data_IF_171884437238
#
_entry.id   IF_171884437238
#
_cell.length_a   1.000
_cell.length_b   1.000
_cell.length_c   1.000
_cell.angle_alpha   90.00
_cell.angle_beta   90.00
_cell.angle_gamma   90.00
#
_symmetry.space_group_name_H-M   'P 1'
#
loop_
_entity.id
_entity.type
_entity.pdbx_description
1 polymer ?
#
# COMPACT_ATOMS: atom_id res chain seq x y z
N UNK A 1 32.05 9.56 -24.13
CA UNK A 1 32.17 9.70 -22.83
C UNK A 1 30.64 10.31 -22.08
N UNK A 2 30.18 9.91 -21.70
CA UNK A 2 29.13 10.66 -20.66
C UNK A 2 28.99 9.59 -19.81
N UNK A 3 28.74 10.09 -18.37
CA UNK A 3 28.93 9.28 -17.21
C UNK A 3 27.74 9.12 -16.81
N UNK A 4 26.84 8.06 -17.01
CA UNK A 4 25.90 7.54 -15.94
C UNK A 4 25.67 8.17 -14.43
N UNK A 5 25.17 8.65 -13.50
CA UNK A 5 24.98 9.05 -12.39
C UNK A 5 24.91 7.86 -11.81
N UNK A 6 26.19 7.87 -10.78
CA UNK A 6 25.80 6.58 -9.32
C UNK A 6 24.78 6.48 -8.56
N UNK A 7 23.55 5.30 -8.84
CA UNK A 7 23.02 4.90 -7.47
C UNK A 7 23.53 4.19 -6.63
N UNK A 8 23.16 5.17 -5.86
CA UNK A 8 23.53 5.17 -4.07
C UNK A 8 23.24 3.49 -3.61
N UNK A 9 24.59 2.81 -2.94
CA UNK A 9 23.86 1.51 -2.76
C UNK A 9 23.23 1.77 -2.09
N UNK A 10 22.11 0.60 -1.63
CA UNK A 10 21.15 0.40 -0.69
C UNK A 10 19.66 0.25 -0.57
N UNK A 11 19.02 0.95 -1.35
CA UNK A 11 17.42 0.76 -1.78
C UNK A 11 17.60 -0.44 -2.27
N UNK A 12 16.49 -0.90 -1.70
CA UNK A 12 16.08 -2.13 -2.76
C UNK A 12 15.57 -2.50 -3.81
N UNK A 13 15.78 -3.71 -4.95
CA UNK A 13 15.69 -3.06 -6.13
C UNK A 13 13.65 -3.02 -6.40
N UNK A 14 13.40 -1.97 -6.68
CA UNK A 14 11.65 -2.09 -7.27
C UNK A 14 11.45 -3.19 -8.17
N UNK A 15 10.72 -4.19 -8.17
CA UNK A 15 10.49 -5.07 -9.15
C UNK A 15 10.49 -5.11 -10.01
N UNK A 16 11.01 -5.28 -11.47
CA UNK A 16 10.94 -4.89 -12.49
C UNK A 16 8.99 -5.17 -12.85
N UNK A 17 8.91 -4.31 -13.99
CA UNK A 17 7.28 -4.74 -14.67
C UNK A 17 7.23 -5.43 -15.57
N UNK A 18 6.04 -6.24 -15.66
CA UNK A 18 5.73 -7.23 -17.20
C UNK A 18 5.78 -5.92 -18.42
N UNK A 19 6.16 -6.20 -19.59
CA UNK A 19 5.39 -5.18 -20.58
C UNK A 19 3.83 -4.70 -20.74
N UNK A 20 3.08 -5.33 -20.38
CA UNK A 20 2.04 -5.33 -20.19
C UNK A 20 1.17 -4.50 -19.31
N UNK A 21 1.95 -4.63 -17.54
CA UNK A 21 1.57 -4.12 -16.88
C UNK A 21 2.76 -2.65 -17.08
N UNK A 22 3.13 -2.12 -17.10
CA UNK A 22 4.18 -0.95 -18.05
C UNK A 22 3.34 -0.57 -19.10
N UNK A 23 2.56 -0.58 -20.20
CA UNK A 23 1.77 -0.32 -20.81
C UNK A 23 0.52 0.25 -19.65
N UNK A 24 -0.21 -0.78 -18.63
CA UNK A 24 -1.19 -0.64 -17.84
C UNK A 24 -0.68 0.44 -17.16
N UNK A 25 0.09 0.96 -16.46
CA UNK A 25 0.38 2.00 -15.79
C UNK A 25 0.62 3.00 -16.17
N UNK A 26 1.13 2.94 -17.73
CA UNK A 26 1.15 4.39 -18.79
C UNK A 26 0.00 4.96 -18.94
N UNK A 27 -1.12 4.23 -19.05
CA UNK A 27 -3.05 4.34 -19.78
C UNK A 27 -3.02 4.79 -18.16
N UNK A 28 -3.15 4.22 -17.21
CA UNK A 28 -3.76 4.51 -15.98
C UNK A 28 -3.60 5.78 -15.55
N UNK A 29 -2.20 6.38 -15.28
CA UNK A 29 -1.43 7.56 -14.44
C UNK A 29 -1.63 8.65 -15.29
N UNK A 30 -1.76 8.37 -16.56
CA UNK A 30 -2.07 9.74 -17.77
C UNK A 30 -3.41 9.84 -17.52
N UNK A 31 -4.15 8.94 -17.78
CA UNK A 31 -5.94 9.21 -17.61
C UNK A 31 -6.02 9.82 -16.50
N UNK A 32 -5.64 9.13 -15.03
CA UNK A 32 -6.08 9.87 -13.61
C UNK A 32 -5.09 11.14 -13.40
N UNK A 33 -4.39 11.09 -13.92
CA UNK A 33 -3.97 13.08 -13.96
C UNK A 33 -5.04 13.89 -14.59
N UNK A 34 -5.81 13.56 -14.67
CA UNK A 34 -7.23 14.45 -14.98
C UNK A 34 -7.83 14.31 -14.15
N UNK A 35 -8.20 15.58 -13.31
CA UNK A 35 -9.24 15.78 -12.00
C UNK A 35 -10.28 15.48 -12.54
N UNK A 36 -11.15 14.64 -11.75
CA UNK A 36 -12.33 14.30 -11.46
C UNK A 36 -12.60 12.59 -12.50
N UNK A 37 -11.45 12.93 -12.54
CA UNK A 37 -11.71 11.19 -13.81
C UNK A 37 -11.90 9.93 -12.68
N UNK A 38 -12.16 8.45 -13.01
CA UNK A 38 -12.27 7.24 -13.05
C UNK A 38 -11.73 6.33 -14.13
N UNK A 39 -11.26 5.19 -13.67
CA UNK A 39 -10.88 4.31 -14.38
C UNK A 39 -10.62 3.11 -13.57
N UNK A 40 -11.24 1.79 -14.73
CA UNK A 40 -10.58 0.21 -14.18
C UNK A 40 -10.07 -0.14 -14.69
N UNK A 41 -9.01 -0.60 -13.84
CA UNK A 41 -8.32 -1.65 -14.66
C UNK A 41 -8.87 -3.19 -14.39
N UNK A 42 -8.74 -4.36 -16.16
CA UNK A 42 -8.63 -5.53 -15.22
C UNK A 42 -7.99 -6.34 -16.29
N UNK A 43 -7.75 -7.78 -14.96
CA UNK A 43 -6.29 -8.32 -15.07
C UNK A 43 -6.89 -9.56 -14.87
N UNK A 44 -6.07 -11.13 -15.31
CA UNK A 44 -6.31 -12.45 -14.80
C UNK A 44 -6.07 -12.26 -13.45
N UNK A 45 -6.27 -13.32 -12.14
CA UNK A 45 -6.00 -13.14 -10.92
C UNK A 45 -4.12 -14.04 -11.14
N UNK A 46 -3.52 -13.25 -9.96
CA UNK A 46 -2.01 -14.15 -9.59
C UNK A 46 -1.10 -12.67 -11.53
N UNK A 47 -1.46 -11.89 -11.93
CA UNK A 47 -0.92 -11.04 -13.04
C UNK A 47 -0.29 -10.16 -12.17
N UNK A 48 -0.43 -9.70 -11.11
CA UNK A 48 0.23 -8.73 -10.58
C UNK A 48 -0.80 -7.12 -10.25
N UNK A 49 -1.88 -7.39 -10.02
CA UNK A 49 -3.07 -5.99 -9.91
C UNK A 49 -2.16 -5.32 -8.32
N UNK A 50 -1.68 -5.99 -7.49
CA UNK A 50 -0.90 -5.05 -6.73
C UNK A 50 0.22 -3.94 -6.74
N UNK A 51 1.05 -4.77 -7.65
CA UNK A 51 1.85 -4.31 -8.50
C UNK A 51 2.05 -3.02 -9.20
N UNK A 52 0.71 -2.89 -10.28
CA UNK A 52 0.25 -2.14 -11.05
C UNK A 52 -0.38 -1.19 -10.00
N UNK A 53 -1.16 -1.14 -8.86
CA UNK A 53 -1.77 0.01 -8.43
C UNK A 53 -0.56 0.36 -7.46
N UNK A 54 0.72 -0.21 -7.18
CA UNK A 54 1.92 0.53 -6.52
C UNK A 54 1.90 1.81 -7.50
N UNK A 55 2.88 0.99 -9.02
CA UNK A 55 3.32 2.14 -9.84
C UNK A 55 2.47 3.26 -10.49
N UNK A 56 1.30 2.58 -10.18
CA UNK A 56 0.45 4.02 -10.68
C UNK A 56 0.76 4.93 -9.89
N UNK A 57 0.52 4.69 -8.19
CA UNK A 57 0.71 5.40 -7.43
C UNK A 57 1.69 6.14 -7.58
N UNK A 58 2.99 5.86 -7.38
CA UNK A 58 3.99 6.26 -7.42
C UNK A 58 4.34 7.75 -8.98
N UNK A 59 3.79 6.89 -9.82
CA UNK A 59 3.68 7.70 -11.04
C UNK A 59 2.43 8.72 -11.22
N UNK A 60 1.48 9.05 -9.73
CA UNK A 60 0.73 9.77 -9.67
C UNK A 60 1.09 10.63 -8.37
N UNK A 61 2.23 10.47 -7.79
CA UNK A 61 2.52 11.09 -6.75
C UNK A 61 1.72 11.04 -5.51
N UNK A 62 1.27 10.11 -5.81
CA UNK A 62 -0.43 9.61 -4.92
C UNK A 62 0.21 10.09 -2.83
N UNK A 63 -0.34 11.24 -2.97
CA UNK A 63 0.50 11.34 -1.09
C UNK A 63 -0.84 10.80 -0.16
N UNK A 64 -1.77 9.84 -0.56
CA UNK A 64 -2.61 8.83 0.31
C UNK A 64 -3.71 8.00 -1.08
N UNK A 65 -3.70 6.87 -0.26
CA UNK A 65 -4.00 5.84 -0.69
C UNK A 65 -4.85 4.89 -0.45
N UNK A 66 -5.98 4.63 -0.53
CA UNK A 66 -7.24 3.63 -0.20
C UNK A 66 -7.12 2.18 -0.79
N UNK A 67 -6.95 1.57 -0.18
CA UNK A 67 -7.36 0.27 -0.46
C UNK A 67 -8.78 -0.31 -0.14
N UNK A 68 -9.82 -0.60 -0.99
CA UNK A 68 -10.59 -1.65 -0.29
C UNK A 68 -10.85 -3.36 -1.14
N UNK A 69 -10.51 -3.65 0.56
CA UNK A 69 -10.49 -5.11 0.26
C UNK A 69 -11.69 -6.13 0.97
N UNK A 70 -12.16 -7.37 0.85
CA UNK A 70 -13.33 -7.66 1.35
C UNK A 70 -12.94 -8.79 2.20
N UNK A 71 -11.47 -8.76 2.35
CA UNK A 71 -11.02 -9.86 3.96
C UNK A 71 -9.75 -8.72 4.53
N UNK A 72 -9.41 -9.39 5.57
CA UNK A 72 -8.46 -8.60 6.25
C UNK A 72 -7.29 -9.28 6.16
N UNK A 73 -7.13 -10.84 5.21
CA UNK A 73 -6.03 -10.96 4.68
C UNK A 73 -5.41 -10.31 3.73
N UNK A 74 -6.35 -10.05 2.81
CA UNK A 74 -6.36 -9.12 1.27
C UNK A 74 -5.72 -7.39 2.37
N UNK A 75 -5.90 -7.25 2.81
CA UNK A 75 -5.74 -5.64 3.56
C UNK A 75 -4.23 -6.47 3.82
N UNK A 76 -3.86 -7.41 4.68
CA UNK A 76 -2.15 -7.79 5.30
C UNK A 76 -1.53 -7.86 3.68
N UNK A 77 -2.07 -8.64 3.00
CA UNK A 77 -1.36 -9.24 1.67
C UNK A 77 -1.27 -7.67 0.99
N UNK A 78 -1.91 -6.91 0.59
CA UNK A 78 -1.42 -5.67 0.34
C UNK A 78 -0.65 -4.48 1.05
N UNK A 79 -0.73 -4.66 2.18
CA UNK A 79 0.42 -3.67 3.18
C UNK A 79 1.98 -4.04 2.95
N UNK A 80 1.59 -5.59 2.88
CA UNK A 80 3.16 -6.27 3.09
C UNK A 80 3.92 -6.53 1.25
N UNK A 81 3.19 -6.14 0.06
CA UNK A 81 3.44 -5.85 -1.34
C UNK A 81 4.25 -4.26 -1.51
N UNK A 82 3.19 -3.30 -0.97
CA UNK A 82 3.44 -2.14 -0.61
C UNK A 82 5.04 -2.05 0.31
N UNK A 83 5.15 -2.68 1.46
CA UNK A 83 6.62 -2.81 2.42
C UNK A 83 7.36 -3.27 1.71
N UNK A 84 7.62 -4.39 0.79
CA UNK A 84 8.30 -4.90 0.21
C UNK A 84 9.10 -4.00 -1.06
N UNK A 85 8.32 -3.22 -1.75
CA UNK A 85 7.81 -2.65 -3.07
C UNK A 85 8.71 -1.08 -2.35
N UNK A 86 9.33 -0.98 -0.89
CA UNK A 86 9.79 -0.20 -0.16
C UNK A 86 8.99 0.98 0.21
N UNK A 87 7.89 1.08 0.51
CA UNK A 87 6.47 2.18 1.32
C UNK A 87 6.78 1.97 2.41
N UNK A 88 7.65 2.83 3.04
CA UNK A 88 7.65 3.17 4.81
C UNK A 88 6.77 4.00 5.31
N UNK A 89 5.86 4.39 5.04
CA UNK A 89 4.97 5.16 5.50
C UNK A 89 3.79 4.83 6.35
N UNK A 90 3.08 5.42 7.04
CA UNK A 90 2.04 5.43 7.83
C UNK A 90 0.99 4.42 7.23
N UNK A 91 0.52 3.27 7.11
CA UNK A 91 -0.71 2.60 6.97
C UNK A 91 -1.67 2.23 8.18
N UNK A 92 -2.81 1.87 7.86
CA UNK A 92 -4.22 2.14 8.82
C UNK A 92 -4.64 0.79 7.72
N UNK A 93 -5.18 0.37 9.00
CA UNK A 93 -5.84 -1.02 8.65
C UNK A 93 -7.40 -0.82 9.18
N UNK A 94 -8.27 -0.99 8.69
CA UNK A 94 -9.90 -0.57 9.61
C UNK A 94 -10.06 -1.69 9.33
N UNK A 95 -11.04 -2.29 10.07
CA UNK A 95 -11.78 -3.36 10.24
C UNK A 95 -12.58 -3.75 11.39
N UNK A 96 -13.64 -4.06 11.28
CA UNK A 96 -14.48 -4.52 12.56
C UNK A 96 -14.32 -5.60 13.08
N UNK A 97 -13.63 -6.83 12.19
CA UNK A 97 -12.49 -8.17 12.78
C UNK A 97 -11.51 -8.01 13.65
N UNK A 98 -11.03 -8.73 14.28
CA UNK A 98 -10.07 -8.32 15.17
C UNK A 98 -8.64 -8.88 14.32
N UNK A 99 -8.01 -8.17 14.84
CA UNK A 99 -6.41 -8.48 14.26
C UNK A 99 -5.97 -10.08 15.06
N UNK A 100 -6.15 -10.50 16.39
CA UNK A 100 -5.69 -11.34 16.77
C UNK A 100 -5.17 -12.69 16.35
N UNK A 101 -4.03 -12.61 16.08
CA UNK A 101 -3.56 -14.42 15.86
C UNK A 101 -3.13 -13.93 13.79
N UNK A 102 -3.20 -13.42 13.51
CA UNK A 102 -2.86 -12.51 12.46
C UNK A 102 -1.22 -12.05 11.87
N UNK A 103 -0.23 -12.61 12.25
CA UNK A 103 0.92 -12.40 12.37
C UNK A 103 1.34 -11.44 10.89
N UNK A 104 0.49 -11.99 9.81
CA UNK A 104 0.86 -10.87 7.93
C UNK A 104 0.45 -9.37 8.63
N UNK A 105 -0.49 -8.85 9.79
CA UNK A 105 -0.62 -7.77 10.11
C UNK A 105 -0.08 -6.99 10.47
N UNK A 106 0.85 -7.77 11.70
CA UNK A 106 1.95 -7.32 12.58
C UNK A 106 3.76 -6.95 11.98
N UNK A 107 3.59 -7.84 11.01
CA UNK A 107 4.72 -7.85 10.11
C UNK A 107 4.93 -6.06 9.13
N UNK A 108 3.08 -6.11 8.10
CA UNK A 108 3.53 -4.85 8.24
C UNK A 108 3.33 -3.33 8.89
N UNK A 109 3.83 -3.70 10.03
CA UNK A 109 3.93 -2.55 11.16
C UNK A 109 2.26 -1.64 10.73
N UNK A 110 1.21 -2.64 10.92
CA UNK A 110 -0.05 -1.54 11.11
C UNK A 110 -0.85 -1.85 12.22
N UNK A 111 -1.22 -0.59 12.47
CA UNK A 111 -1.73 -0.65 13.32
C UNK A 111 -3.25 -1.03 13.21
N UNK A 112 -4.23 -1.83 14.47
CA UNK A 112 -5.37 -2.11 13.95
C UNK A 112 -6.44 -1.35 15.26
N UNK A 113 -7.76 -0.80 14.65
CA UNK A 113 -8.53 -0.16 15.80
C UNK A 113 -8.86 -0.49 16.40
N UNK A 114 -9.10 -2.08 15.90
CA UNK A 114 -9.72 -3.42 16.94
C UNK A 114 -8.69 -3.58 17.77
N UNK A 115 -7.18 -3.10 18.40
CA UNK A 115 -6.35 -3.40 18.87
C UNK A 115 -6.74 -3.37 20.94
N UNK A 116 -7.39 -3.77 21.51
CA UNK A 116 -7.50 -3.73 22.78
C UNK A 116 -6.18 -2.98 23.67
N UNK A 117 -6.44 -2.03 24.37
CA UNK A 117 -5.35 -1.89 25.27
C UNK A 117 -4.80 -2.91 26.28
N UNK A 118 -2.97 -2.43 26.18
CA UNK A 118 -2.27 -1.07 26.20
C UNK A 118 -1.85 -1.51 24.40
N UNK A 119 -1.82 -0.63 23.84
CA UNK A 119 -0.99 -0.58 22.39
C UNK A 119 0.66 -0.83 22.13
N UNK A 120 0.78 -1.52 21.34
CA UNK A 120 2.65 -2.10 21.18
C UNK A 120 3.32 -0.54 20.92
N UNK A 121 4.55 -0.27 21.17
CA UNK A 121 5.28 0.70 20.95
C UNK A 121 5.27 1.48 19.55
N UNK A 122 5.30 0.62 18.37
CA UNK A 122 4.88 1.32 17.29
C UNK A 122 3.26 2.34 17.09
N UNK A 123 2.38 1.88 17.84
CA UNK A 123 1.30 2.62 17.80
C UNK A 123 0.62 3.29 18.73
N UNK A 124 1.43 3.72 19.52
CA UNK A 124 1.39 4.79 20.82
C UNK A 124 1.10 5.96 20.35
N UNK A 125 1.26 6.85 19.52
CA UNK A 125 1.35 8.01 18.66
C UNK A 125 -0.33 8.09 18.48
N UNK A 126 -0.70 6.90 17.99
CA UNK A 126 -2.57 7.02 17.45
C UNK A 126 -3.56 6.94 18.58
N UNK A 127 -3.16 6.41 19.96
CA UNK A 127 -4.09 6.45 20.93
C UNK A 127 -4.59 8.11 21.49
N UNK A 128 -4.08 8.75 20.99
CA UNK A 128 -4.83 10.27 20.95
C UNK A 128 -5.57 10.53 20.58
N UNK A 129 -5.95 9.82 19.01
CA UNK A 129 -6.93 10.36 18.05
C UNK A 129 -8.43 9.41 17.92
N UNK A 130 -8.48 8.42 18.75
CA UNK A 130 -9.46 7.12 18.39
C UNK A 130 -9.69 6.79 19.80
N UNK A 131 -10.31 7.81 20.59
CA UNK A 131 -11.51 7.15 21.76
C UNK A 131 -12.71 6.50 21.60
N UNK A 132 -13.07 5.58 21.90
CA UNK A 132 -14.01 4.38 21.73
C UNK A 132 -15.65 5.16 21.88
N UNK A 133 -15.57 6.90 21.81
CA UNK A 133 -16.97 7.21 22.19
C UNK A 133 -17.78 7.85 21.01
N UNK A 134 -16.87 7.55 19.93
CA UNK A 134 -17.90 7.97 18.26
C UNK A 134 -18.17 7.00 17.42
N UNK A 135 -18.52 5.82 18.22
CA UNK A 135 -20.02 5.37 17.86
C UNK A 135 -21.25 5.39 18.84
#
# INVERSE_FOLDING_TARGET
MTVVAATAPGLPEKRALFPDQVEAVNRLARHLRRPGTRRLYVAATGTGKIMVSIRVADELQARLVLFVVPTLDLAAQTALAWRRDGHTEHMVIVSSMDAAGRDALVSATSCSAATPSPWPPSCRSWGRGVTRSQL
#
